data_IF_161428256961
#
_entry.id   IF_161428256961
#
_cell.length_a   1.000
_cell.length_b   1.000
_cell.length_c   1.000
_cell.angle_alpha   90.00
_cell.angle_beta   90.00
_cell.angle_gamma   90.00
#
_symmetry.space_group_name_H-M   'P 1'
#
loop_
_entity.id
_entity.type
_entity.pdbx_description
1 polymer ?
#
# COMPACT_ATOMS: atom_id res chain seq x y z
N UNK A 1 -14.46 -20.20 7.24
CA UNK A 1 -13.52 -20.85 6.13
C UNK A 1 -12.45 -19.86 6.34
N UNK A 2 -12.26 -18.47 6.91
CA UNK A 2 -11.33 -17.86 6.38
C UNK A 2 -9.90 -17.66 7.20
N UNK A 3 -10.00 -18.41 8.83
CA UNK A 3 -8.97 -18.29 8.94
C UNK A 3 -7.92 -19.29 8.79
N UNK A 4 -8.32 -20.34 8.13
CA UNK A 4 -7.50 -21.44 7.37
C UNK A 4 -6.82 -20.57 6.47
N UNK A 5 -7.42 -20.13 5.59
CA UNK A 5 -6.89 -19.85 4.14
C UNK A 5 -6.15 -18.97 4.12
N UNK A 6 -6.10 -17.42 5.38
CA UNK A 6 -5.61 -16.69 5.39
C UNK A 6 -4.15 -17.57 6.27
N UNK A 7 -4.21 -18.04 6.88
CA UNK A 7 -2.93 -19.13 7.53
C UNK A 7 -2.57 -19.85 6.33
N UNK A 8 -2.75 -20.60 5.72
CA UNK A 8 -2.45 -20.99 4.13
C UNK A 8 -1.71 -20.20 3.33
N UNK A 9 -2.25 -19.26 3.23
CA UNK A 9 -1.43 -18.27 2.38
C UNK A 9 -0.74 -17.32 2.39
N UNK A 10 -0.63 -16.85 3.99
CA UNK A 10 0.30 -16.60 4.56
C UNK A 10 2.01 -17.32 4.96
N UNK A 11 1.47 -18.63 4.70
CA UNK A 11 2.38 -19.48 4.64
C UNK A 11 3.15 -19.73 3.50
N UNK A 12 2.20 -19.83 2.36
CA UNK A 12 2.94 -19.82 1.08
C UNK A 12 3.60 -18.57 0.42
N UNK A 13 2.96 -17.35 1.24
CA UNK A 13 4.32 -16.17 0.95
C UNK A 13 5.54 -16.19 2.03
N UNK A 14 5.25 -16.96 3.12
CA UNK A 14 6.80 -16.93 3.68
C UNK A 14 7.48 -17.85 2.83
N UNK A 15 6.77 -19.13 2.57
CA UNK A 15 8.15 -20.32 1.80
C UNK A 15 8.26 -19.74 0.16
N UNK A 16 7.91 -19.14 -0.21
CA UNK A 16 7.96 -18.24 -1.57
C UNK A 16 9.12 -16.87 -1.25
N UNK A 17 9.07 -16.65 -0.25
CA UNK A 17 9.85 -15.42 0.06
C UNK A 17 11.01 -15.72 0.74
N UNK A 18 11.08 -16.94 0.75
CA UNK A 18 12.84 -17.58 2.21
C UNK A 18 13.77 -17.46 0.55
N UNK A 19 13.49 -17.28 -0.86
CA UNK A 19 14.95 -17.57 -1.55
C UNK A 19 14.60 -16.06 -2.35
N UNK A 20 13.56 -15.08 -2.01
CA UNK A 20 13.15 -13.76 -2.74
C UNK A 20 14.32 -12.91 -2.18
N UNK A 21 14.54 -12.85 -0.88
CA UNK A 21 15.62 -11.40 -0.25
C UNK A 21 14.05 -10.33 0.27
N UNK A 22 13.20 -10.18 -0.13
CA UNK A 22 11.78 -9.63 0.51
C UNK A 22 10.65 -9.96 0.63
N UNK A 23 11.14 -10.33 2.09
CA UNK A 23 10.00 -11.18 2.98
C UNK A 23 8.83 -10.23 3.23
N UNK A 24 9.10 -9.33 3.90
CA UNK A 24 8.51 -8.02 4.74
C UNK A 24 7.94 -7.28 3.51
N UNK A 25 8.13 -6.90 2.54
CA UNK A 25 7.53 -6.04 1.40
C UNK A 25 6.35 -7.12 0.83
N UNK A 26 6.71 -8.84 0.57
CA UNK A 26 5.44 -9.66 0.01
C UNK A 26 4.81 -9.50 1.22
N UNK A 27 4.74 -9.91 2.14
CA UNK A 27 4.04 -9.97 4.19
C UNK A 27 3.24 -8.57 3.96
N UNK A 28 3.87 -7.37 3.71
CA UNK A 28 2.65 -6.13 3.35
C UNK A 28 1.93 -6.42 1.93
N UNK A 29 2.42 -6.21 0.66
CA UNK A 29 1.31 -6.94 0.15
C UNK A 29 0.32 -7.45 0.25
N UNK A 30 0.85 -8.89 1.02
CA UNK A 30 -0.50 -10.14 0.75
C UNK A 30 -1.33 -9.63 2.08
N UNK A 31 -1.07 -8.99 3.57
CA UNK A 31 -1.57 -8.83 3.95
C UNK A 31 -2.70 -7.53 3.65
N UNK A 32 -2.03 -6.23 2.78
CA UNK A 32 -2.71 -5.45 2.02
C UNK A 32 -4.29 -5.78 1.16
N UNK A 33 -3.95 -6.97 0.48
CA UNK A 33 -4.47 -7.88 -0.13
C UNK A 33 -5.63 -8.58 0.39
N UNK A 34 -5.26 -9.01 1.63
CA UNK A 34 -5.85 -9.88 2.51
C UNK A 34 -7.29 -8.51 3.58
N UNK A 35 -6.73 -7.71 3.22
CA UNK A 35 -7.84 -6.29 3.79
C UNK A 35 -9.00 -6.11 2.39
N UNK A 36 -8.63 -5.94 1.53
CA UNK A 36 -9.47 -5.63 0.39
C UNK A 36 -10.10 -6.70 0.26
N UNK A 37 -9.95 -8.44 0.33
CA UNK A 37 -10.86 -8.83 0.28
C UNK A 37 -11.47 -8.75 1.30
N UNK A 38 -11.25 -8.58 2.26
CA UNK A 38 -12.29 -8.27 3.88
C UNK A 38 -13.30 -7.23 3.90
N UNK A 39 -12.83 -6.08 2.73
CA UNK A 39 -13.78 -5.06 2.47
C UNK A 39 -14.61 -5.33 1.12
N UNK A 40 -14.24 -6.17 0.57
CA UNK A 40 -15.67 -6.92 -0.68
C UNK A 40 -16.28 -7.92 0.05
N UNK A 41 -15.83 -8.95 1.48
CA UNK A 41 -16.78 -9.98 1.90
C UNK A 41 -18.05 -9.13 2.56
N UNK A 42 -17.21 -8.21 3.43
CA UNK A 42 -17.68 -7.13 4.08
C UNK A 42 -19.27 -6.69 3.46
N UNK A 43 -18.79 -5.86 2.18
CA UNK A 43 -19.99 -5.21 1.10
C UNK A 43 -20.92 -6.71 0.93
N UNK A 44 -20.37 -7.78 0.10
CA UNK A 44 -21.09 -8.52 -0.15
C UNK A 44 -22.45 -9.16 0.56
N UNK A 45 -21.59 -9.20 2.30
CA UNK A 45 -22.23 -9.66 3.16
C UNK A 45 -23.53 -8.99 3.39
N UNK A 46 -23.08 -7.36 3.52
CA UNK A 46 -24.59 -6.15 3.91
C UNK A 46 -25.19 -6.04 2.65
N UNK A 47 -24.87 -6.74 0.99
CA UNK A 47 -25.96 -6.33 -0.17
C UNK A 47 -26.81 -7.34 0.17
N UNK A 48 -26.51 -9.14 0.62
CA UNK A 48 -26.89 -10.03 0.67
C UNK A 48 -28.55 -9.85 1.79
N UNK A 49 -28.03 -9.27 3.19
CA UNK A 49 -28.64 -8.87 3.98
C UNK A 49 -29.96 -8.07 3.94
N UNK A 50 -29.40 -6.33 3.21
CA UNK A 50 -30.57 -5.92 2.51
C UNK A 50 -31.63 -6.66 1.92
N UNK A 51 -30.83 -7.09 0.41
CA UNK A 51 -32.25 -8.31 -0.02
C UNK A 51 -32.66 -9.03 0.92
N UNK A 52 -32.23 -9.60 1.84
CA UNK A 52 -32.98 -10.70 2.71
C UNK A 52 -34.26 -9.65 3.53
N UNK A 53 -33.35 -8.28 3.89
CA UNK A 53 -34.78 -7.65 4.78
C UNK A 53 -35.72 -7.39 3.65
N UNK A 54 -35.67 -7.20 2.50
CA UNK A 54 -36.27 -6.62 1.31
C UNK A 54 -37.45 -7.73 1.55
N UNK A 55 -37.20 -8.75 1.01
CA UNK A 55 -37.57 -10.33 0.76
C UNK A 55 -38.52 -10.40 2.02
N UNK A 56 -38.09 -10.49 3.27
CA UNK A 56 -38.78 -10.40 4.42
C UNK A 56 -39.70 -9.59 4.40
N UNK A 57 -39.57 -8.02 3.99
CA UNK A 57 -40.85 -7.08 4.17
C UNK A 57 -41.39 -7.39 3.34
N UNK A 58 -41.75 -7.69 2.19
CA UNK A 58 -42.57 -8.39 1.16
C UNK A 58 -43.67 -9.20 1.24
N UNK A 59 -42.87 -10.04 2.58
CA UNK A 59 -44.30 -11.14 2.73
C UNK A 59 -44.71 -10.68 3.96
N UNK A 60 -44.91 -9.42 4.05
CA UNK A 60 -45.65 -8.63 5.53
C UNK A 60 -46.74 -7.98 4.75
N UNK A 61 -47.72 -7.69 5.73
CA UNK A 61 -48.92 -7.12 5.58
C UNK A 61 -48.93 -5.43 5.74
N UNK A 62 -48.24 -5.42 6.18
CA UNK A 62 -47.55 -3.84 6.55
C UNK A 62 -47.33 -2.79 5.31
N UNK A 63 -48.15 -1.53 4.84
CA UNK A 63 -47.55 -1.43 4.34
C UNK A 63 -45.93 -0.58 4.45
N UNK A 64 -46.11 0.04 5.46
CA UNK A 64 -45.46 1.10 6.03
C UNK A 64 -43.81 0.03 5.74
N UNK A 65 -43.52 -1.19 6.02
CA UNK A 65 -42.66 -1.65 6.77
C UNK A 65 -42.26 -1.77 5.01
N UNK A 66 -42.71 -2.61 4.18
CA UNK A 66 -43.06 -3.13 2.98
C UNK A 66 -42.06 -1.48 2.11
N UNK A 67 -42.50 -0.52 2.33
CA UNK A 67 -42.08 0.89 1.92
C UNK A 67 -40.58 1.33 2.40
N UNK A 68 -41.03 1.25 3.22
CA UNK A 68 -39.40 1.66 3.98
C UNK A 68 -38.11 0.73 3.77
N UNK A 69 -38.31 -0.42 3.80
CA UNK A 69 -37.28 -1.58 3.64
C UNK A 69 -37.35 -1.46 1.68
N UNK A 70 -37.88 -0.96 1.43
CA UNK A 70 -37.81 -0.67 -0.35
C UNK A 70 -36.73 0.41 -0.51
N UNK A 71 -37.18 1.53 -0.22
CA UNK A 71 -36.37 3.02 -0.05
C UNK A 71 -35.06 2.53 0.59
N UNK A 72 -34.90 1.72 1.50
CA UNK A 72 -34.02 1.46 2.30
C UNK A 72 -32.86 0.61 1.69
N UNK A 73 -33.31 -0.35 0.62
CA UNK A 73 -32.64 -0.81 -0.41
C UNK A 73 -32.13 -0.36 -1.77
N UNK A 74 -32.49 1.04 -2.19
CA UNK A 74 -32.14 1.75 -3.22
C UNK A 74 -30.96 2.55 -2.44
N UNK A 75 -31.25 3.25 -1.17
CA UNK A 75 -29.78 3.64 -0.38
C UNK A 75 -28.71 2.34 -0.06
N UNK A 76 -29.10 0.98 0.07
CA UNK A 76 -27.89 0.36 0.07
C UNK A 76 -27.57 -0.28 -1.38
N UNK A 77 -27.83 -0.27 -2.43
CA UNK A 77 -27.34 0.13 -3.86
C UNK A 77 -26.35 1.16 -3.98
N UNK A 78 -26.57 2.33 -3.50
CA UNK A 78 -25.77 3.63 -3.49
C UNK A 78 -24.62 3.31 -2.45
N UNK A 79 -25.03 2.52 -1.51
CA UNK A 79 -23.64 2.18 -0.63
C UNK A 79 -23.08 1.00 -1.04
N UNK A 80 -23.47 0.01 -2.00
CA UNK A 80 -22.97 -1.02 -2.46
C UNK A 80 -21.85 -0.51 -3.28
N UNK A 81 -21.66 0.54 -4.15
CA UNK A 81 -21.33 1.14 -5.20
C UNK A 81 -20.04 1.97 -4.62
N UNK A 82 -20.63 2.70 -3.35
CA UNK A 82 -18.98 3.43 -2.74
C UNK A 82 -18.56 2.40 -2.25
N UNK A 83 -18.51 1.48 -1.55
CA UNK A 83 -17.84 0.74 -1.07
C UNK A 83 -17.11 0.11 -2.29
N UNK A 84 -17.34 -1.04 -3.58
CA UNK A 84 -16.84 -1.12 -4.15
C UNK A 84 -15.70 0.12 -5.23
N UNK A 85 -15.94 1.07 -5.08
CA UNK A 85 -15.21 2.18 -6.04
C UNK A 85 -14.47 2.41 -4.68
N UNK A 86 -14.48 2.14 -3.24
CA UNK A 86 -13.35 2.12 -2.35
C UNK A 86 -12.13 0.67 -2.49
N UNK A 87 -12.85 -0.27 -2.88
CA UNK A 87 -12.10 -1.25 -3.22
C UNK A 87 -10.99 -2.01 -4.11
N UNK A 88 -11.59 -0.52 -5.39
CA UNK A 88 -10.64 -0.27 -6.59
C UNK A 88 -9.26 0.73 -5.91
N UNK A 89 -9.72 1.84 -5.38
CA UNK A 89 -8.62 2.25 -4.61
C UNK A 89 -7.83 1.75 -3.63
N UNK A 90 -8.12 0.79 -2.63
CA UNK A 90 -7.41 0.11 -2.01
C UNK A 90 -6.82 -0.85 -2.81
N UNK A 91 -6.80 -1.31 -4.29
CA UNK A 91 -6.07 -2.23 -5.48
C UNK A 91 -5.27 -0.89 -5.79
N UNK A 92 -5.71 0.11 -5.99
CA UNK A 92 -4.48 1.02 -6.54
C UNK A 92 -3.23 1.04 -5.67
N UNK A 93 -3.41 1.04 -4.46
CA UNK A 93 -2.80 1.37 -3.47
C UNK A 93 -1.42 0.10 -3.20
N UNK A 94 -2.08 -1.28 -3.18
CA UNK A 94 -1.49 -2.45 -3.78
C UNK A 94 -0.40 -2.29 -4.23
N UNK A 95 -0.82 -1.70 -5.88
CA UNK A 95 -0.26 -2.17 -6.82
C UNK A 95 0.76 -0.91 -6.78
N UNK A 96 0.70 -0.08 -5.50
CA UNK A 96 2.26 0.70 -5.44
C UNK A 96 3.14 0.04 -4.58
N UNK A 97 2.84 -1.13 -4.11
CA UNK A 97 3.80 -1.56 -2.93
C UNK A 97 4.20 -3.12 -3.79
N UNK A 98 3.45 -3.09 -5.11
CA UNK A 98 3.78 -4.03 -5.66
C UNK A 98 4.82 -3.67 -7.03
N UNK A 99 5.16 -2.64 -6.95
CA UNK A 99 5.79 -1.98 -8.37
C UNK A 99 7.04 -1.98 -7.76
N UNK A 100 7.12 -1.51 -6.33
CA UNK A 100 7.87 -1.39 -5.21
C UNK A 100 8.88 -2.49 -5.16
N UNK A 101 7.95 -3.63 -5.01
CA UNK A 101 8.92 -4.94 -5.19
C UNK A 101 9.49 -5.43 -6.05
N UNK A 102 8.62 -5.06 -7.54
CA UNK A 102 9.81 -5.44 -9.16
C UNK A 102 10.75 -4.07 -8.51
N UNK A 103 10.62 -2.67 -8.31
CA UNK A 103 12.06 -2.25 -8.15
C UNK A 103 13.10 -2.99 -7.42
N UNK A 104 12.84 -3.61 -6.26
CA UNK A 104 13.97 -4.36 -5.69
C UNK A 104 14.32 -5.73 -6.25
N UNK A 105 13.59 -6.31 -7.21
CA UNK A 105 13.85 -7.34 -7.62
C UNK A 105 15.01 -6.97 -8.89
N UNK A 106 15.28 -5.57 -9.67
CA UNK A 106 15.53 -5.22 -10.33
C UNK A 106 17.26 -5.00 -10.36
N UNK A 107 16.84 -4.08 -8.84
CA UNK A 107 18.45 -4.21 -7.81
C UNK A 107 19.21 -5.36 -7.77
N UNK A 108 18.66 -6.73 -7.43
CA UNK A 108 18.81 -8.04 -6.99
C UNK A 108 19.19 -8.30 -8.10
N UNK A 109 18.82 -8.65 -9.31
CA UNK A 109 19.21 -8.92 -10.67
C UNK A 109 20.66 -7.70 -10.66
N UNK A 110 20.90 -6.74 -10.90
CA UNK A 110 22.33 -5.70 -10.96
C UNK A 110 22.87 -5.99 -10.27
N UNK A 111 22.88 -6.70 -8.79
CA UNK A 111 23.38 -7.11 -7.49
C UNK A 111 24.46 -8.55 -8.38
N UNK A 112 23.35 -9.44 -8.81
CA UNK A 112 23.60 -10.92 -9.89
C UNK A 112 24.65 -10.83 -10.51
N UNK A 113 24.74 -9.78 -11.41
CA UNK A 113 25.65 -9.87 -12.64
C UNK A 113 26.98 -9.24 -12.27
N UNK A 114 26.56 -8.13 -11.06
CA UNK A 114 28.47 -7.57 -10.66
C UNK A 114 28.82 -8.78 -9.98
N UNK A 115 27.91 -9.40 -9.17
CA UNK A 115 28.47 -10.99 -8.37
C UNK A 115 29.39 -11.72 -9.86
N UNK A 116 28.45 -11.82 -11.03
CA UNK A 116 29.01 -13.02 -12.32
C UNK A 116 30.47 -12.19 -12.68
N UNK A 117 30.61 -11.38 -12.42
CA UNK A 117 31.65 -10.24 -13.49
C UNK A 117 32.46 -10.31 -12.60
N UNK A 118 32.33 -10.04 -11.28
CA UNK A 118 33.49 -10.65 -10.24
C UNK A 118 34.19 -11.98 -9.71
N UNK A 119 33.27 -12.66 -9.87
CA UNK A 119 33.43 -13.96 -10.11
C UNK A 119 34.61 -14.76 -11.53
N UNK A 120 34.06 -14.02 -12.73
CA UNK A 120 34.66 -14.27 -13.95
C UNK A 120 36.16 -13.26 -13.86
N UNK A 121 36.20 -12.20 -13.07
CA UNK A 121 37.50 -11.24 -12.94
C UNK A 121 38.59 -12.27 -12.00
N UNK A 122 38.12 -12.60 -11.31
CA UNK A 122 38.93 -13.65 -9.95
C UNK A 122 39.15 -15.03 -10.81
N UNK A 123 38.46 -15.41 -11.37
CA UNK A 123 38.92 -16.23 -12.44
C UNK A 123 39.96 -16.40 -13.40
N UNK A 124 39.94 -15.11 -14.23
CA UNK A 124 40.75 -14.83 -15.22
C UNK A 124 42.44 -14.42 -14.75
N UNK A 125 42.54 -13.77 -13.28
CA UNK A 125 43.25 -13.59 -12.46
C UNK A 125 44.09 -14.93 -11.68
N UNK A 126 43.39 -15.65 -11.53
CA UNK A 126 43.97 -16.98 -11.05
C UNK A 126 44.70 -17.82 -12.10
N UNK A 127 44.26 -17.82 -13.40
CA UNK A 127 44.43 -18.02 -14.53
C UNK A 127 45.73 -17.91 -15.64
N UNK A 128 45.85 -16.12 -14.99
CA UNK A 128 46.97 -14.74 -15.64
C UNK A 128 48.18 -15.90 -14.38
N UNK A 129 48.19 -15.76 -13.17
CA UNK A 129 49.28 -16.45 -12.05
C UNK A 129 49.60 -17.65 -12.40
N UNK A 130 48.86 -18.87 -12.54
CA UNK A 130 49.43 -19.75 -12.88
C UNK A 130 49.73 -19.57 -14.00
N UNK A 131 49.39 -19.40 -15.37
CA UNK A 131 50.33 -18.75 -16.60
C UNK A 131 51.76 -18.17 -16.61
N UNK A 132 51.74 -16.92 -15.54
CA UNK A 132 52.94 -17.05 -15.54
C UNK A 132 54.37 -17.50 -15.12
N UNK A 133 54.23 -18.64 -14.33
CA UNK A 133 55.42 -19.58 -14.31
C UNK A 133 55.46 -20.74 -15.38
N UNK A 134 54.66 -21.11 -16.11
CA UNK A 134 54.72 -21.82 -17.49
C UNK A 134 54.48 -21.79 -18.77
N UNK A 135 53.70 -20.52 -19.34
CA UNK A 135 53.18 -20.13 -20.42
C UNK A 135 54.36 -19.40 -21.06
N UNK A 136 54.27 -19.36 -22.60
CA UNK A 136 54.83 -18.33 -23.30
C UNK A 136 54.75 -16.92 -23.19
N UNK A 137 54.79 -16.36 -23.58
CA UNK A 137 54.85 -14.58 -23.30
C UNK A 137 53.54 -14.31 -24.34
N UNK A 138 53.05 -15.11 -25.68
CA UNK A 138 51.62 -15.10 -26.26
C UNK A 138 50.54 -14.91 -25.15
N UNK A 139 50.47 -16.36 -24.85
CA UNK A 139 49.36 -16.47 -23.82
C UNK A 139 49.33 -16.23 -22.58
N UNK A 140 50.24 -14.99 -21.91
CA UNK A 140 50.36 -14.47 -21.42
C UNK A 140 49.33 -12.97 -21.28
N UNK A 141 49.95 -12.43 -22.78
CA UNK A 141 49.29 -11.22 -23.58
C UNK A 141 47.59 -11.39 -23.62
N UNK A 142 47.54 -12.67 -23.59
CA UNK A 142 45.75 -12.69 -23.91
C UNK A 142 45.41 -13.08 -22.57
N UNK A 143 45.82 -13.49 -21.71
CA UNK A 143 45.29 -13.35 -20.61
C UNK A 143 44.83 -11.97 -20.03
N UNK A 144 46.05 -11.10 -19.85
CA UNK A 144 46.29 -9.71 -19.31
C UNK A 144 45.22 -8.80 -20.17
N UNK A 145 44.90 -9.21 -21.74
CA UNK A 145 43.69 -8.46 -22.02
C UNK A 145 42.51 -9.03 -21.79
N UNK A 146 42.09 -10.22 -21.45
CA UNK A 146 41.01 -11.25 -20.81
C UNK A 146 40.86 -10.32 -19.97
N UNK A 147 41.46 -10.33 -18.51
CA UNK A 147 41.68 -9.72 -17.40
C UNK A 147 41.28 -7.82 -18.01
N UNK A 148 41.88 -7.77 -18.36
CA UNK A 148 41.71 -6.22 -18.59
C UNK A 148 40.21 -5.87 -19.18
N UNK A 149 39.93 -6.33 -19.77
CA UNK A 149 38.09 -6.84 -20.20
C UNK A 149 37.49 -7.28 -18.64
N UNK A 150 37.61 -7.96 -17.88
CA UNK A 150 36.78 -8.68 -17.30
C UNK A 150 36.94 -7.54 -15.91
N UNK A 151 37.73 -7.17 -15.58
CA UNK A 151 37.48 -5.72 -15.16
C UNK A 151 36.66 -4.37 -15.36
N UNK A 152 37.09 -3.29 -16.54
CA UNK A 152 36.15 -3.20 -17.15
C UNK A 152 34.57 -3.73 -16.94
N UNK A 153 34.27 -5.03 -17.24
CA UNK A 153 33.15 -5.57 -17.14
C UNK A 153 32.74 -5.39 -15.49
N UNK A 154 33.40 -5.32 -14.61
CA UNK A 154 32.94 -5.70 -13.47
C UNK A 154 32.54 -4.18 -13.16
N UNK A 155 33.55 -3.43 -13.47
CA UNK A 155 33.50 -1.85 -13.14
C UNK A 155 31.90 -1.18 -13.21
N UNK A 156 31.80 -1.67 -14.82
CA UNK A 156 30.43 -1.08 -15.11
C UNK A 156 29.32 -1.65 -14.83
N UNK A 157 29.34 -3.10 -14.24
CA UNK A 157 28.46 -3.54 -13.52
C UNK A 157 27.52 -3.11 -12.05
N UNK A 158 28.64 -2.61 -11.32
CA UNK A 158 28.73 -1.87 -9.83
C UNK A 158 28.78 -0.59 -10.12
N UNK A 159 29.34 -0.12 -11.70
CA UNK A 159 28.16 1.73 -11.39
C UNK A 159 26.77 1.11 -11.94
N UNK A 160 26.61 0.30 -12.50
CA UNK A 160 25.12 -0.04 -12.98
C UNK A 160 23.93 -0.75 -11.45
N UNK A 161 24.60 -1.24 -10.57
CA UNK A 161 24.40 -1.28 -9.04
C UNK A 161 23.94 -0.33 -8.34
N UNK A 162 24.58 1.21 -7.91
CA UNK A 162 24.81 2.14 -7.50
C UNK A 162 23.56 2.78 -8.19
N UNK A 163 23.61 2.92 -9.23
CA UNK A 163 22.60 3.95 -10.16
C UNK A 163 21.27 3.02 -10.06
N UNK A 164 21.13 1.92 -9.89
CA UNK A 164 19.55 1.34 -9.68
C UNK A 164 19.22 1.03 -8.66
N UNK A 165 20.35 1.18 -7.28
CA UNK A 165 19.65 1.38 -6.26
C UNK A 165 19.23 2.71 -5.56
N UNK A 166 20.64 3.97 -6.53
CA UNK A 166 19.72 5.13 -6.39
C UNK A 166 18.39 5.86 -6.92
N UNK A 167 17.83 4.87 -8.15
CA UNK A 167 16.73 5.06 -8.39
C UNK A 167 15.84 4.21 -7.85
N UNK A 168 16.00 3.31 -7.62
CA UNK A 168 14.90 2.82 -6.65
C UNK A 168 14.83 3.39 -5.38
N UNK A 169 15.54 3.73 -4.71
CA UNK A 169 15.40 4.56 -3.58
C UNK A 169 14.70 5.97 -3.72
N UNK A 170 14.58 6.64 -4.57
CA UNK A 170 13.65 7.63 -5.12
C UNK A 170 12.48 7.25 -5.46
N UNK A 171 12.19 5.98 -6.37
CA UNK A 171 10.95 5.47 -6.70
C UNK A 171 10.03 5.56 -5.41
N UNK A 172 11.00 4.44 -4.57
CA UNK A 172 10.10 3.96 -3.13
C UNK A 172 9.68 5.12 -2.18
N UNK A 173 10.01 6.68 -2.61
CA UNK A 173 9.86 7.38 -1.78
C UNK A 173 8.41 7.82 -2.35
N UNK A 174 8.52 8.04 -3.56
CA UNK A 174 7.27 8.70 -4.73
C UNK A 174 6.06 7.98 -4.22
N UNK A 175 6.44 6.51 -4.83
CA UNK A 175 5.37 6.11 -4.87
C UNK A 175 4.57 5.44 -3.54
N UNK A 176 5.24 5.40 -2.42
CA UNK A 176 4.78 4.98 -1.22
C UNK A 176 3.92 7.03 -0.58
N UNK A 177 4.41 7.75 -1.43
CA UNK A 177 4.23 9.09 -1.14
C UNK A 177 2.37 9.48 -1.75
N UNK A 178 2.69 9.21 -3.23
CA UNK A 178 1.52 9.38 -3.73
C UNK A 178 0.81 8.12 -3.70
N UNK A 179 0.97 6.49 -2.92
CA UNK A 179 0.04 6.02 -2.73
C UNK A 179 -0.93 6.16 -1.08
N UNK A 180 0.02 6.93 -0.26
CA UNK A 180 -0.57 7.10 0.65
C UNK A 180 -1.68 8.53 0.93
N UNK A 181 -1.33 9.38 0.37
CA UNK A 181 -1.97 10.56 -0.77
C UNK A 181 -3.33 9.86 -1.38
N UNK A 182 -3.47 9.20 -2.05
CA UNK A 182 -4.43 8.92 -2.50
C UNK A 182 -5.23 7.63 -1.67
N UNK A 183 -4.49 7.20 -0.80
CA UNK A 183 -5.28 6.32 0.07
C UNK A 183 -6.12 7.53 0.94
N UNK A 184 -5.38 8.68 1.56
CA UNK A 184 -5.76 8.83 2.51
C UNK A 184 -7.45 9.91 1.91
N UNK A 185 -7.24 10.29 0.82
CA UNK A 185 -8.27 11.15 -0.40
C UNK A 185 -9.76 9.66 -0.46
N UNK A 186 -9.02 8.73 -0.89
CA UNK A 186 -10.16 7.70 -0.61
C UNK A 186 -10.88 7.34 0.97
N UNK A 187 -10.30 7.45 1.67
CA UNK A 187 -10.67 7.41 3.19
C UNK A 187 -11.55 8.69 3.22
N UNK A 188 -11.41 9.44 2.89
CA UNK A 188 -11.81 11.54 3.59
C UNK A 188 -13.16 10.98 2.57
N UNK A 189 -13.18 10.41 1.19
CA UNK A 189 -14.14 10.48 0.23
C UNK A 189 -15.56 9.17 0.67
N UNK A 190 -15.41 7.78 1.34
CA UNK A 190 -16.25 6.82 1.99
C UNK A 190 -16.45 7.59 2.79
N UNK A 191 -15.83 8.32 3.49
CA UNK A 191 -16.32 8.50 4.82
C UNK A 191 -17.60 10.06 4.71
N UNK A 192 -17.63 10.49 3.87
CA UNK A 192 -18.36 11.74 3.32
C UNK A 192 -19.29 10.87 2.26
N UNK A 193 -19.62 9.69 1.38
CA UNK A 193 -20.75 9.22 1.23
C UNK A 193 -21.35 8.45 1.92
N UNK A 194 -20.22 7.88 3.22
CA UNK A 194 -21.25 6.96 3.96
C UNK A 194 -21.84 7.83 4.69
N UNK A 195 -21.19 9.32 5.05
CA UNK A 195 -22.47 10.02 6.08
C UNK A 195 -23.73 10.60 5.52
N UNK A 196 -23.63 11.13 3.99
CA UNK A 196 -24.95 11.29 3.02
C UNK A 196 -25.79 10.48 3.04
N UNK A 197 -25.44 8.76 2.79
CA UNK A 197 -26.25 7.52 3.17
C UNK A 197 -26.74 7.50 4.21
N UNK A 198 -26.46 7.68 5.03
CA UNK A 198 -26.98 6.84 6.47
C UNK A 198 -27.31 8.33 7.07
N UNK A 199 -27.71 9.47 6.84
CA UNK A 199 -28.18 10.50 7.23
C UNK A 199 -29.49 10.08 6.13
N UNK A 200 -29.50 10.06 5.21
CA UNK A 200 -30.57 9.47 4.52
C UNK A 200 -31.36 8.09 4.76
N UNK A 201 -30.66 7.46 5.53
CA UNK A 201 -31.37 6.12 6.09
C UNK A 201 -32.08 6.50 7.68
N UNK A 202 -31.36 7.47 8.14
CA UNK A 202 -31.96 7.79 9.43
C UNK A 202 -33.03 9.10 9.17
N UNK A 203 -33.65 9.59 7.92
CA UNK A 203 -34.21 10.65 7.79
C UNK A 203 -35.54 9.61 7.58
N UNK A 204 -34.96 8.55 6.89
CA UNK A 204 -36.11 7.75 6.17
C UNK A 204 -36.43 6.95 7.15
N UNK A 205 -36.15 6.58 7.95
CA UNK A 205 -35.96 5.77 9.43
C UNK A 205 -37.61 6.44 10.73
N UNK A 206 -37.22 8.05 10.54
CA UNK A 206 -37.77 9.22 11.53
C UNK A 206 -39.29 9.03 10.62
N UNK A 207 -39.73 8.92 9.36
CA UNK A 207 -41.12 8.82 8.97
C UNK A 207 -41.89 7.83 9.33
N UNK A 208 -41.21 6.99 10.13
CA UNK A 208 -41.86 5.67 10.39
C UNK A 208 -42.57 6.00 11.70
N UNK A 209 -44.33 5.87 11.40
CA UNK A 209 -45.23 6.53 12.31
C UNK A 209 -44.71 5.90 13.92
N UNK A 210 -44.68 6.97 15.05
CA UNK A 210 -44.95 6.22 16.01
C UNK A 210 -46.10 5.43 16.62
N UNK A 211 -46.25 4.16 16.92
CA UNK A 211 -47.26 3.72 17.57
C UNK A 211 -47.74 3.52 18.52
N UNK A 212 -46.73 4.03 19.39
CA UNK A 212 -47.23 4.32 21.16
C UNK A 212 -48.66 4.78 21.54
N UNK A 213 -49.49 4.28 21.84
CA UNK A 213 -50.54 4.33 22.76
C UNK A 213 -51.42 4.68 21.27
N UNK A 214 -51.79 4.37 19.77
CA UNK A 214 -52.58 4.37 19.05
C UNK A 214 -52.69 2.93 18.53
N UNK A 215 -54.39 3.03 17.95
CA UNK A 215 -54.74 1.85 17.39
C UNK A 215 -53.63 2.10 16.33
N UNK A 216 -53.18 0.26 15.77
CA UNK A 216 -52.58 0.48 14.33
C UNK A 216 -53.23 0.50 12.97
N UNK A 217 -54.90 0.41 13.35
CA UNK A 217 -55.62 0.83 12.35
C UNK A 217 -56.03 2.28 12.11
N UNK A 218 -55.60 2.79 13.00
CA UNK A 218 -55.59 4.43 12.88
C UNK A 218 -54.71 4.96 11.88
N UNK A 219 -53.57 4.46 11.95
CA UNK A 219 -52.23 5.01 11.25
C UNK A 219 -51.93 4.87 9.95
N UNK A 220 -52.42 6.43 9.26
CA UNK A 220 -51.49 6.22 7.75
C UNK A 220 -50.42 6.23 7.56
N UNK A 221 -49.84 6.07 6.52
CA UNK A 221 -48.38 6.00 6.63
C UNK A 221 -48.46 7.11 5.54
N UNK A 222 -48.03 8.57 5.29
CA UNK A 222 -47.60 9.73 4.66
C UNK A 222 -46.55 9.48 3.94
N UNK A 223 -45.70 8.80 4.51
CA UNK A 223 -43.98 8.63 4.27
C UNK A 223 -43.08 8.16 3.16
N UNK A 224 -44.12 7.68 2.34
CA UNK A 224 -43.68 7.09 1.09
C UNK A 224 -43.03 8.42 0.20
N UNK A 225 -43.51 9.04 -0.38
CA UNK A 225 -43.39 10.47 -0.79
C UNK A 225 -42.07 11.33 -0.62
N UNK A 226 -41.63 11.23 0.53
CA UNK A 226 -41.14 11.50 1.29
C UNK A 226 -39.74 10.70 1.17
N UNK A 227 -40.00 9.34 1.21
CA UNK A 227 -38.92 9.09 1.68
C UNK A 227 -38.18 8.27 0.12
N UNK A 228 -39.04 8.71 -0.79
CA UNK A 228 -38.73 8.78 -2.36
C UNK A 228 -37.76 9.63 -2.83
N UNK A 229 -38.55 11.02 -2.49
CA UNK A 229 -37.70 12.30 -2.64
C UNK A 229 -36.18 11.86 -1.88
N UNK A 230 -36.39 11.80 -0.69
CA UNK A 230 -34.72 11.41 -0.18
C UNK A 230 -33.94 10.85 -0.13
N UNK A 231 -34.70 9.82 -0.97
CA UNK A 231 -33.50 8.49 -2.22
C UNK A 231 -33.07 9.52 -3.19
N UNK A 232 -33.69 10.03 -4.12
CA UNK A 232 -33.18 10.47 -5.02
C UNK A 232 -32.48 12.28 -4.78
N UNK A 233 -32.72 13.16 -3.74
CA UNK A 233 -31.46 13.43 -3.22
C UNK A 233 -30.71 13.32 -3.10
N UNK A 234 -30.42 11.95 -2.40
CA UNK A 234 -29.19 11.39 -1.93
C UNK A 234 -28.45 10.71 -3.19
N UNK A 235 -28.99 10.63 -4.42
CA UNK A 235 -28.38 10.20 -5.57
C UNK A 235 -27.83 11.28 -6.30
N UNK A 236 -28.24 12.56 -5.97
CA UNK A 236 -28.27 13.81 -6.35
C UNK A 236 -26.64 14.53 -5.71
N UNK A 237 -26.72 14.28 -4.60
CA UNK A 237 -25.69 14.79 -3.22
C UNK A 237 -24.69 14.01 -3.98
N UNK A 238 -24.80 12.52 -3.99
CA UNK A 238 -23.50 11.86 -4.28
C UNK A 238 -22.49 12.09 -5.74
N UNK A 239 -23.71 12.48 -6.64
CA UNK A 239 -23.20 12.50 -8.28
C UNK A 239 -22.70 14.17 -8.37
N UNK A 240 -22.97 15.34 -7.31
CA UNK A 240 -22.32 16.63 -7.18
C UNK A 240 -20.77 16.40 -6.50
N UNK A 241 -21.04 15.57 -5.38
CA UNK A 241 -19.87 14.91 -4.88
C UNK A 241 -18.80 14.78 -5.56
N UNK A 242 -18.82 13.80 -6.46
CA UNK A 242 -17.67 13.18 -7.42
C UNK A 242 -17.40 14.14 -8.76
N UNK A 243 -18.40 15.12 -9.09
CA UNK A 243 -18.22 16.06 -10.08
C UNK A 243 -17.08 17.33 -9.72
N UNK A 244 -16.94 17.40 -8.27
CA UNK A 244 -16.29 17.88 -7.66
C UNK A 244 -15.05 17.72 -7.06
N UNK A 245 -14.98 16.66 -7.09
CA UNK A 245 -13.98 15.76 -6.60
C UNK A 245 -12.78 15.45 -7.75
N UNK A 246 -13.74 15.54 -9.27
CA UNK A 246 -13.09 15.52 -10.46
C UNK A 246 -12.39 17.14 -11.17
N UNK A 247 -12.94 18.23 -10.20
CA UNK A 247 -12.86 19.90 -10.80
C UNK A 247 -11.68 19.73 -9.71
N UNK A 248 -11.38 19.33 -8.61
CA UNK A 248 -10.19 19.90 -7.74
C UNK A 248 -8.82 18.84 -7.76
N UNK A 249 -8.67 18.34 -8.50
CA UNK A 249 -7.35 17.55 -9.72
C UNK A 249 -6.66 18.60 -9.71
N UNK A 250 -6.07 18.92 -9.29
CA UNK A 250 -4.98 20.04 -9.45
C UNK A 250 -4.43 19.25 -11.03
N UNK A 251 -4.72 20.42 -12.13
CA UNK A 251 -3.93 19.87 -13.19
C UNK A 251 -2.16 20.10 -12.75
N UNK A 252 -1.81 18.35 -12.98
CA UNK A 252 -0.44 18.37 -12.82
C UNK A 252 0.60 19.28 -13.20
N UNK A 253 1.16 20.13 -12.56
CA UNK A 253 2.02 21.19 -13.04
C UNK A 253 2.73 20.09 -14.18
N UNK A 254 2.59 20.72 -14.73
CA UNK A 254 3.64 20.15 -16.48
C UNK A 254 5.07 20.53 -15.70
N UNK A 255 5.52 19.53 -15.68
CA UNK A 255 7.21 19.77 -15.14
C UNK A 255 7.64 19.84 -16.13
N UNK A 256 7.91 21.72 -17.07
CA UNK A 256 8.41 21.66 -18.08
C UNK A 256 9.70 21.84 -17.36
N UNK A 257 10.49 21.49 -16.46
CA UNK A 257 11.94 21.23 -15.97
C UNK A 257 11.86 19.73 -16.14
N UNK A 258 13.04 19.43 -16.94
CA UNK A 258 13.66 18.06 -16.99
C UNK A 258 14.53 17.84 -15.13
N UNK A 259 14.12 16.61 -14.80
CA UNK A 259 14.99 16.23 -13.31
C UNK A 259 15.83 16.88 -13.25
N UNK A 260 16.62 17.54 -12.50
CA UNK A 260 17.84 18.26 -12.27
C UNK A 260 19.18 16.58 -12.63
N UNK A 261 19.71 17.15 -13.05
CA UNK A 261 20.48 16.40 -13.62
C UNK A 261 21.55 15.46 -12.56
N UNK A 262 21.15 14.72 -11.95
CA UNK A 262 22.47 14.01 -10.62
C UNK A 262 23.79 13.88 -10.82
N UNK A 263 23.89 14.62 -12.32
CA UNK A 263 26.03 14.21 -12.07
C UNK A 263 26.38 15.49 -11.90
N UNK A 264 25.27 16.59 -11.28
CA UNK A 264 26.32 18.10 -10.55
C UNK A 264 26.63 17.84 -9.11
N UNK A 265 26.50 16.65 -8.71
CA UNK A 265 26.89 16.13 -7.51
C UNK A 265 28.41 16.44 -7.22
N UNK A 266 28.99 17.51 -6.21
CA UNK A 266 31.03 17.32 -6.33
C UNK A 266 31.15 16.03 -6.21
N UNK A 267 32.07 14.98 -6.75
CA UNK A 267 32.67 14.04 -6.62
C UNK A 267 33.70 14.29 -5.32
N UNK A 268 33.65 13.07 -4.59
CA UNK A 268 34.26 12.99 -3.12
C UNK A 268 35.90 13.76 -3.46
N UNK A 269 36.06 14.78 -2.75
CA UNK A 269 37.65 15.49 -2.36
C UNK A 269 38.38 14.60 -1.99
N UNK A 270 39.25 13.61 -2.31
CA UNK A 270 39.91 12.89 -1.63
C UNK A 270 40.79 13.88 -0.99
N UNK A 271 40.86 14.73 0.16
CA UNK A 271 41.98 14.86 0.77
C UNK A 271 42.48 14.43 1.93
N UNK A 272 43.11 13.34 1.84
CA UNK A 272 43.84 12.85 2.86
C UNK A 272 45.03 13.56 3.21
N UNK A 273 44.92 14.89 4.62
CA UNK A 273 45.76 15.37 5.48
C UNK A 273 45.66 14.55 7.02
N UNK A 274 46.61 13.68 6.42
CA UNK A 274 47.09 13.15 8.27
C UNK A 274 47.87 14.37 9.07
N UNK A 275 46.99 14.30 10.05
CA UNK A 275 47.35 15.34 11.29
C UNK A 275 46.92 14.55 12.77
N UNK A 276 47.50 13.52 13.15
CA UNK A 276 47.07 13.01 14.33
C UNK A 276 47.67 13.77 15.76
N UNK A 277 47.42 14.19 16.28
CA UNK A 277 47.46 14.94 17.71
C UNK A 277 46.22 14.73 18.60
N UNK A 278 46.71 13.76 19.55
CA UNK A 278 46.22 13.48 20.60
C UNK A 278 46.04 14.49 21.64
N UNK A 279 44.93 14.58 22.17
CA UNK A 279 44.37 15.65 23.39
C UNK A 279 43.50 14.74 24.32
N UNK A 280 44.10 15.44 25.46
CA UNK A 280 43.99 15.00 26.85
C UNK A 280 42.70 15.12 27.56
N UNK A 281 42.22 14.28 28.14
CA UNK A 281 41.40 14.06 29.45
C UNK A 281 41.44 14.79 29.81
N UNK A 282 40.27 15.53 29.89
CA UNK A 282 39.38 16.27 31.26
C UNK A 282 38.17 15.41 31.69
N UNK A 283 37.68 14.89 32.83
CA UNK A 283 36.76 14.16 33.06
C UNK A 283 35.77 15.15 33.78
N UNK A 284 34.27 15.13 33.86
CA UNK A 284 33.44 15.67 34.76
C UNK A 284 32.57 14.83 34.27
N UNK A 285 32.15 14.26 35.64
CA UNK A 285 30.94 13.90 36.41
C UNK A 285 29.67 14.84 36.13
N UNK A 286 28.71 13.99 35.98
CA UNK A 286 27.56 14.52 36.07
C UNK A 286 26.64 13.26 35.82
N UNK A 287 25.86 12.31 37.28
CA UNK A 287 25.03 11.68 37.75
C UNK A 287 23.40 12.43 36.61
N UNK A 288 23.05 11.43 36.36
CA UNK A 288 21.36 11.26 36.50
C UNK A 288 20.82 10.36 36.02
N UNK A 289 20.01 9.80 37.34
CA UNK A 289 19.19 9.24 37.09
C UNK A 289 18.19 8.44 36.42
N UNK A 290 17.89 7.47 36.44
CA UNK A 290 16.66 7.15 35.54
C UNK A 290 15.92 6.75 36.87
N UNK A 291 14.39 6.87 36.59
CA UNK A 291 13.27 6.62 37.18
C UNK A 291 12.00 5.48 36.22
N UNK A 292 12.44 4.06 35.98
CA UNK A 292 11.09 3.70 35.78
C UNK A 292 11.61 2.09 35.40
N UNK A 293 11.51 1.82 36.66
CA UNK A 293 10.87 -0.22 37.28
C UNK A 293 9.61 0.23 37.90
N UNK A 294 8.91 -0.85 37.66
CA UNK A 294 8.14 -1.41 38.44
C UNK A 294 6.32 -1.35 37.38
N UNK A 295 5.53 -2.22 37.28
CA UNK A 295 5.25 -3.52 38.36
C UNK A 295 4.93 -4.83 37.19
N UNK A 296 5.07 -6.07 37.42
CA UNK A 296 4.25 -7.04 37.08
C UNK A 296 3.04 -7.09 38.04
N UNK A 297 1.74 -6.94 37.09
CA UNK A 297 0.71 -8.27 37.74
C UNK A 297 -0.04 -8.90 36.49
N UNK A 298 0.10 -10.03 37.26
CA UNK A 298 -1.08 -11.22 36.60
C UNK A 298 -1.99 -10.63 37.08
N UNK A 299 -3.02 -10.65 36.03
CA UNK A 299 -4.42 -11.44 36.71
C UNK A 299 -5.23 -12.11 35.33
N UNK A 300 -5.72 -13.45 36.06
CA UNK A 300 -6.34 -14.02 35.17
C UNK A 300 -7.99 -13.86 35.02
N UNK A 301 -8.70 -14.39 33.96
CA UNK A 301 -10.23 -14.58 33.76
C UNK A 301 -11.21 -13.40 33.70
N UNK A 302 -11.72 -13.75 32.77
CA UNK A 302 -13.04 -13.94 32.61
C UNK A 302 -13.51 -14.09 30.83
#
# INVERSE_FOLDING_TARGET
MDKASKAIRRSSVRLKSIGSGHRELNMVISQLQDTRASAKNFMLAQNTAARDLVKWSMNNENQVIQTTFTQLAELNVLWTEVQKEFTEHLKEFIHQFEMILEGEQHVDQARSIASSCEQRESKVRRELSKASRKSNAEEIAQLETKLAQAERSRTLAQCDVVERVQENEAVKIIRVKEGLLKLSESYLELAHKCHVIFEAHRDIANEIPNVQNRDIHEIQYSGSAMAEETVRRTKERLRQYHRRSLSYLPCAPILEEPPPSYYALPGPSHSFSSDYEPRQQHGNNSSNTNPFEGEDSDDERY
#
